data_IF_153718968320
#
_entry.id   IF_153718968320
#
_cell.length_a   1.000
_cell.length_b   1.000
_cell.length_c   1.000
_cell.angle_alpha   90.00
_cell.angle_beta   90.00
_cell.angle_gamma   90.00
#
_symmetry.space_group_name_H-M   'P 1'
#
loop_
_entity.id
_entity.type
_entity.pdbx_description
1 polymer ?
#
# COMPACT_ATOMS: atom_id res chain seq x y z
N UNK A 1 1.54 1.36 20.67
CA UNK A 1 1.88 2.85 20.21
C UNK A 1 2.74 2.42 19.83
N UNK A 2 3.24 2.14 18.09
CA UNK A 2 3.63 2.18 17.14
C UNK A 2 3.80 3.75 16.18
N UNK A 3 4.97 3.84 15.65
CA UNK A 3 6.34 3.29 15.86
C UNK A 3 6.77 2.81 17.20
N UNK A 4 7.78 2.60 17.38
CA UNK A 4 8.59 2.75 18.60
C UNK A 4 10.25 1.87 17.91
N UNK A 5 10.93 2.43 18.58
CA UNK A 5 12.97 2.20 17.86
C UNK A 5 13.50 2.44 19.85
N UNK A 6 14.38 1.24 19.57
CA UNK A 6 15.49 0.94 20.48
C UNK A 6 16.76 1.40 19.86
N UNK A 7 17.07 2.78 21.10
CA UNK A 7 18.29 3.64 19.95
C UNK A 7 19.28 3.65 21.98
N UNK A 8 20.25 3.44 21.79
CA UNK A 8 21.71 3.25 22.87
C UNK A 8 20.67 2.57 24.16
N UNK A 9 20.08 1.52 24.13
CA UNK A 9 18.91 0.81 25.08
C UNK A 9 17.85 1.64 25.81
N UNK A 10 17.72 2.65 24.89
CA UNK A 10 16.17 3.32 25.54
C UNK A 10 15.04 3.47 24.14
N UNK A 11 13.94 3.25 24.48
CA UNK A 11 12.83 2.69 24.42
C UNK A 11 12.19 4.08 23.79
N UNK A 12 12.13 4.39 22.79
CA UNK A 12 11.78 5.50 21.98
C UNK A 12 10.33 5.42 21.27
N UNK A 13 9.34 6.38 21.64
CA UNK A 13 7.90 6.16 20.46
C UNK A 13 7.71 7.56 20.20
N UNK A 14 6.39 7.85 19.16
CA UNK A 14 6.01 9.09 18.41
C UNK A 14 6.96 9.43 17.48
N UNK A 15 6.64 9.37 16.29
CA UNK A 15 7.55 9.45 15.05
C UNK A 15 8.16 10.25 15.32
N UNK A 16 8.04 12.36 15.87
CA UNK A 16 8.55 13.28 15.76
C UNK A 16 9.48 12.81 16.92
N UNK A 17 9.30 12.10 17.73
CA UNK A 17 10.49 11.98 18.64
C UNK A 17 11.70 11.24 18.64
N UNK A 18 11.35 10.01 17.52
CA UNK A 18 12.27 9.09 16.94
C UNK A 18 13.00 9.94 15.83
N UNK A 19 12.48 10.36 15.07
CA UNK A 19 13.38 11.57 13.83
C UNK A 19 14.00 12.23 14.62
N UNK A 20 13.82 13.51 15.61
CA UNK A 20 15.10 13.98 16.66
C UNK A 20 15.98 13.17 17.09
N UNK A 21 15.45 11.80 17.28
CA UNK A 21 16.54 10.98 18.37
C UNK A 21 17.45 10.71 17.28
N UNK A 22 16.97 10.12 15.74
CA UNK A 22 17.88 9.82 14.90
C UNK A 22 18.85 10.94 14.68
N UNK A 23 18.24 12.12 14.50
CA UNK A 23 18.75 13.31 13.81
C UNK A 23 19.96 13.70 14.85
N UNK A 24 19.74 13.61 16.05
CA UNK A 24 20.74 13.89 17.12
C UNK A 24 22.31 13.05 16.97
N UNK A 25 21.77 11.31 16.87
CA UNK A 25 22.70 10.65 16.71
C UNK A 25 23.63 10.42 15.19
N UNK A 26 22.81 10.38 14.18
CA UNK A 26 23.25 10.44 12.93
C UNK A 26 23.72 11.81 12.09
N UNK A 27 23.04 12.78 12.71
CA UNK A 27 23.20 13.96 12.01
C UNK A 27 21.65 13.82 10.90
N UNK A 28 21.39 15.62 10.43
CA UNK A 28 20.28 15.59 9.78
C UNK A 28 20.38 14.74 8.08
N UNK A 29 19.15 14.48 7.93
CA UNK A 29 18.62 14.09 6.58
C UNK A 29 18.66 15.58 5.54
N UNK A 30 19.60 15.53 5.15
CA UNK A 30 19.92 16.97 4.69
C UNK A 30 19.19 18.04 5.33
N UNK A 31 18.69 18.71 5.51
CA UNK A 31 17.99 19.40 6.93
C UNK A 31 17.49 19.32 8.24
N UNK A 32 17.59 20.00 9.33
CA UNK A 32 16.84 19.05 10.48
C UNK A 32 15.54 19.62 10.34
N UNK A 33 14.89 18.79 11.52
CA UNK A 33 13.63 18.70 11.69
C UNK A 33 12.82 19.97 12.43
N UNK A 34 13.56 20.77 12.62
CA UNK A 34 13.32 22.19 13.41
C UNK A 34 13.83 22.88 12.41
N UNK A 35 14.45 23.02 11.31
CA UNK A 35 14.65 24.40 10.55
C UNK A 35 13.60 25.05 10.10
N UNK A 36 14.23 26.27 10.15
CA UNK A 36 12.67 27.31 9.55
C UNK A 36 12.61 27.12 7.73
N UNK A 37 13.00 26.12 7.13
CA UNK A 37 12.52 25.70 5.42
C UNK A 37 11.62 24.42 6.02
N UNK A 38 12.11 23.75 6.99
CA UNK A 38 11.09 22.37 7.00
C UNK A 38 9.84 22.48 7.65
N UNK A 39 9.72 23.51 9.10
CA UNK A 39 8.69 23.75 9.80
C UNK A 39 7.23 23.60 8.99
N UNK A 40 7.05 25.07 7.51
CA UNK A 40 6.22 25.12 7.56
C UNK A 40 5.42 24.01 6.68
N UNK A 41 6.69 23.29 5.75
CA UNK A 41 5.98 22.33 5.33
C UNK A 41 5.58 20.71 6.46
N UNK A 42 5.94 21.00 7.23
CA UNK A 42 5.46 20.34 8.40
C UNK A 42 3.97 20.57 8.77
N UNK A 43 3.85 22.00 8.81
CA UNK A 43 2.63 22.16 9.34
C UNK A 43 1.76 22.11 8.01
N UNK A 44 2.09 21.67 6.47
CA UNK A 44 1.27 21.81 5.43
C UNK A 44 1.00 20.23 5.27
N UNK A 45 2.22 19.34 5.61
CA UNK A 45 1.63 17.80 6.22
C UNK A 45 0.92 17.83 7.01
N UNK A 46 0.35 17.97 7.92
CA UNK A 46 -0.89 17.98 8.91
C UNK A 46 -1.68 18.92 8.14
N UNK A 47 -1.72 19.57 7.51
CA UNK A 47 -3.09 20.51 7.06
C UNK A 47 -3.82 19.48 6.28
N UNK A 48 -2.86 18.75 5.02
CA UNK A 48 -2.89 17.56 4.12
C UNK A 48 -3.84 16.19 4.79
N UNK A 49 -2.99 15.96 6.04
CA UNK A 49 -3.49 14.99 6.07
C UNK A 49 -5.06 15.24 7.02
N UNK A 50 -5.01 16.04 7.71
CA UNK A 50 -6.84 16.30 8.11
C UNK A 50 -7.69 16.66 7.07
N UNK A 51 -7.52 17.20 5.50
CA UNK A 51 -8.08 17.37 5.07
C UNK A 51 -8.73 15.89 4.06
N UNK A 52 -7.44 15.06 3.87
CA UNK A 52 -7.46 13.65 3.40
C UNK A 52 -8.86 12.76 4.73
N UNK A 53 -8.30 12.91 6.09
CA UNK A 53 -9.54 12.32 6.98
C UNK A 53 -10.57 12.65 6.52
N UNK A 54 -10.63 14.34 6.83
CA UNK A 54 -12.18 14.38 6.48
C UNK A 54 -13.00 13.98 5.01
N UNK A 55 -12.10 14.40 4.56
CA UNK A 55 -13.14 13.39 2.92
C UNK A 55 -13.25 11.80 3.50
N UNK A 56 -12.26 10.96 3.40
CA UNK A 56 -12.09 9.74 4.03
C UNK A 56 -12.72 9.00 4.90
N UNK A 57 -12.87 9.56 6.36
CA UNK A 57 -12.40 8.41 7.09
C UNK A 57 -14.15 8.98 8.03
N UNK A 58 -14.65 10.09 7.79
CA UNK A 58 -16.03 10.43 8.32
C UNK A 58 -17.07 9.96 7.36
N UNK A 59 -18.31 9.45 7.85
CA UNK A 59 -19.37 9.26 6.92
C UNK A 59 -20.03 10.39 6.72
N UNK A 60 -19.99 10.51 5.13
CA UNK A 60 -20.83 11.60 4.72
C UNK A 60 -22.11 11.36 4.42
N UNK A 61 -23.35 12.83 5.22
CA UNK A 61 -24.38 12.61 5.07
C UNK A 61 -25.37 13.21 3.91
N UNK A 62 -24.62 13.54 3.24
CA UNK A 62 -25.13 14.31 1.48
C UNK A 62 -24.05 14.56 0.61
N UNK A 63 -24.44 14.26 -0.70
CA UNK A 63 -23.76 14.64 -1.70
C UNK A 63 -22.89 16.01 -1.60
N UNK A 64 -23.88 16.98 -1.60
CA UNK A 64 -23.15 18.84 -0.88
C UNK A 64 -22.04 18.12 -0.20
N UNK A 65 -22.09 17.81 1.02
CA UNK A 65 -20.79 17.53 1.44
C UNK A 65 -19.59 17.13 1.48
N UNK A 66 -19.74 15.59 0.64
CA UNK A 66 -19.01 14.43 -0.35
C UNK A 66 -18.11 15.76 -1.15
N UNK A 67 -18.99 16.32 -1.96
CA UNK A 67 -18.44 17.78 -2.75
C UNK A 67 -17.47 19.11 -2.26
N UNK A 68 -17.81 18.93 -1.11
CA UNK A 68 -17.15 19.99 -0.50
C UNK A 68 -16.39 19.46 0.02
N UNK A 69 -16.14 18.36 0.67
CA UNK A 69 -14.33 17.52 1.27
C UNK A 69 -13.75 17.67 0.07
N UNK A 70 -14.32 17.11 -0.85
CA UNK A 70 -13.32 17.14 -2.11
C UNK A 70 -12.75 18.24 -2.59
N UNK A 71 -13.97 19.45 -2.85
CA UNK A 71 -12.41 20.66 -3.30
C UNK A 71 -12.09 20.92 -1.94
N UNK A 72 -12.01 20.69 -0.54
CA UNK A 72 -11.61 20.99 0.11
C UNK A 72 -10.01 20.44 -0.11
N UNK A 73 -9.97 19.05 0.41
CA UNK A 73 -8.82 18.25 -0.20
C UNK A 73 -7.60 18.94 -1.30
N UNK A 74 -8.66 18.81 -2.84
CA UNK A 74 -8.31 19.50 -3.77
C UNK A 74 -7.60 20.64 -3.35
N UNK A 75 -8.08 21.85 -2.73
CA UNK A 75 -7.48 22.89 -2.10
C UNK A 75 -6.06 23.18 -1.67
N UNK A 76 -6.01 22.08 -0.50
CA UNK A 76 -5.07 21.75 0.43
C UNK A 76 -3.77 21.17 -0.62
N UNK A 77 -3.97 19.77 -1.78
CA UNK A 77 -3.00 19.53 -2.75
C UNK A 77 -2.52 20.37 -3.46
N UNK A 78 -3.09 21.58 -3.89
CA UNK A 78 -3.00 22.56 -5.09
C UNK A 78 -1.38 23.19 -4.14
N UNK A 79 -1.59 23.26 -2.62
CA UNK A 79 -0.68 23.76 -1.96
C UNK A 79 0.68 23.12 -1.50
N UNK A 80 0.16 22.02 -1.83
CA UNK A 80 1.43 20.95 -1.83
C UNK A 80 2.00 20.62 -3.07
N UNK A 81 1.23 20.76 -4.51
CA UNK A 81 1.81 20.80 -5.80
C UNK A 81 2.92 22.68 -5.45
N UNK A 82 2.09 23.80 -5.33
CA UNK A 82 2.96 24.98 -5.43
C UNK A 82 4.32 24.66 -4.28
N UNK A 83 3.97 24.06 -2.63
CA UNK A 83 5.57 23.51 -2.34
C UNK A 83 6.68 22.56 -3.05
N UNK A 84 5.99 21.60 -3.74
CA UNK A 84 6.46 20.93 -4.41
C UNK A 84 7.57 21.80 -5.63
N UNK A 85 6.82 22.43 -6.34
CA UNK A 85 7.10 23.38 -7.44
C UNK A 85 8.04 25.09 -6.93
N UNK A 86 8.80 25.24 -5.65
CA UNK A 86 9.26 26.04 -5.43
C UNK A 86 10.75 26.19 -5.86
N UNK A 87 11.21 24.81 -6.06
CA UNK A 87 12.70 24.36 -6.61
C UNK A 87 12.35 23.77 -8.10
N UNK A 88 13.78 23.76 -8.22
CA UNK A 88 13.96 22.63 -10.22
C UNK A 88 13.65 21.07 -9.82
N UNK A 89 14.37 20.80 -7.85
CA UNK A 89 14.10 19.11 -7.30
C UNK A 89 12.62 18.70 -7.43
N UNK A 90 12.68 17.43 -7.83
CA UNK A 90 11.26 17.32 -7.56
C UNK A 90 10.70 16.53 -5.76
N UNK A 91 11.91 17.28 -5.63
CA UNK A 91 11.90 17.13 -3.48
C UNK A 91 11.13 18.19 -3.25
N UNK A 92 10.26 17.86 -2.16
CA UNK A 92 9.92 19.69 -1.19
C UNK A 92 11.14 20.57 -1.37
N UNK A 93 12.06 20.41 -1.16
CA UNK A 93 13.56 21.45 -1.09
C UNK A 93 14.53 20.95 -1.67
N UNK A 94 15.82 21.40 -2.23
CA UNK A 94 16.70 21.38 -3.13
C UNK A 94 17.33 19.50 -3.59
N UNK A 95 17.45 18.76 -2.41
CA UNK A 95 17.66 17.78 -1.96
C UNK A 95 16.53 16.97 -1.58
N UNK A 96 16.92 15.11 -1.84
CA UNK A 96 15.93 14.41 -0.74
C UNK A 96 16.14 14.77 0.85
N UNK A 97 14.97 14.81 1.35
CA UNK A 97 15.68 15.10 2.99
C UNK A 97 14.39 14.67 3.56
N UNK A 98 14.61 15.15 5.29
CA UNK A 98 13.64 14.93 6.19
C UNK A 98 12.22 15.47 5.91
N UNK A 99 12.16 16.35 5.09
CA UNK A 99 10.38 16.67 4.78
C UNK A 99 9.89 15.42 3.55
N UNK A 100 10.22 14.91 2.37
CA UNK A 100 10.07 14.06 1.43
C UNK A 100 9.60 12.44 2.74
N UNK A 101 10.58 12.17 3.61
CA UNK A 101 10.54 11.00 4.84
C UNK A 101 9.02 11.51 5.33
N UNK A 102 9.02 12.51 5.72
CA UNK A 102 7.99 13.15 6.66
C UNK A 102 6.42 12.97 5.76
N UNK A 103 6.26 13.36 4.53
CA UNK A 103 5.17 12.95 4.05
C UNK A 103 5.06 11.94 3.63
N UNK A 104 5.66 10.95 3.19
CA UNK A 104 5.65 9.62 2.44
C UNK A 104 4.52 8.76 3.10
N UNK A 105 4.60 8.60 4.16
CA UNK A 105 3.78 7.53 4.87
C UNK A 105 2.52 7.62 4.53
N UNK A 106 2.30 9.26 5.13
CA UNK A 106 0.84 9.82 4.26
C UNK A 106 0.44 9.89 2.71
N UNK A 107 0.70 10.45 2.12
CA UNK A 107 1.08 10.62 0.46
C UNK A 107 0.54 9.00 -0.06
N UNK A 108 1.60 7.71 0.11
CA UNK A 108 1.06 6.61 -0.28
C UNK A 108 0.06 6.18 0.31
N UNK A 109 -0.58 6.39 1.46
CA UNK A 109 -1.85 6.08 2.25
C UNK A 109 -3.41 6.68 1.12
N UNK A 110 -2.67 8.13 1.12
CA UNK A 110 -3.44 8.70 0.44
C UNK A 110 -3.95 8.41 -1.47
N UNK A 111 -2.52 8.08 -1.78
CA UNK A 111 -2.69 7.76 -3.24
C UNK A 111 -3.47 6.39 -2.91
N UNK A 112 -3.68 5.50 -2.33
CA UNK A 112 -4.25 3.86 -2.45
C UNK A 112 -5.58 4.35 -2.24
N UNK A 113 -6.22 4.97 -1.16
CA UNK A 113 -6.90 5.02 -0.32
C UNK A 113 -8.03 6.09 -1.40
N UNK A 114 -7.78 6.70 -1.90
CA UNK A 114 -8.85 7.77 -2.34
C UNK A 114 -8.38 7.47 -4.01
N UNK A 115 -7.70 6.31 -4.80
CA UNK A 115 -8.06 5.93 -6.06
C UNK A 115 -9.17 4.66 -5.43
N UNK A 116 -9.19 4.04 -4.49
CA UNK A 116 -9.90 2.98 -4.01
C UNK A 116 -11.78 3.54 -3.94
N UNK A 117 -11.34 4.23 -2.61
CA UNK A 117 -12.53 4.62 -2.06
C UNK A 117 -13.06 6.06 -2.66
N UNK A 118 -12.43 6.83 -3.39
CA UNK A 118 -13.38 7.83 -3.99
C UNK A 118 -13.62 7.88 -5.39
N UNK A 119 -12.37 6.95 -5.99
CA UNK A 119 -12.23 7.52 -7.43
C UNK A 119 -11.07 8.10 -7.93
N UNK A 120 -10.61 8.68 -7.18
CA UNK A 120 -9.76 9.90 -7.62
C UNK A 120 -7.86 9.12 -7.39
N UNK A 121 -7.15 9.63 -8.35
CA UNK A 121 -5.89 9.24 -8.38
C UNK A 121 -5.13 11.14 -8.18
N UNK A 122 -4.70 9.83 -7.20
CA UNK A 122 -3.54 11.37 -6.34
C UNK A 122 -2.74 11.82 -6.93
N UNK A 123 -1.82 10.69 -7.83
CA UNK A 123 -0.89 10.79 -8.49
C UNK A 123 -1.19 10.76 -10.52
N UNK A 124 -2.06 10.72 -10.54
CA UNK A 124 -2.08 10.68 -12.19
C UNK A 124 -2.90 12.35 -12.39
N UNK A 125 -3.33 12.79 -11.35
CA UNK A 125 -4.53 14.77 -11.45
C UNK A 125 -3.10 15.45 -11.09
N UNK A 126 -1.89 15.00 -10.19
CA UNK A 126 -1.11 15.83 -9.86
C UNK A 126 0.53 15.97 -10.49
N UNK A 127 0.50 16.61 -11.32
CA UNK A 127 1.94 16.23 -11.65
C UNK A 127 3.42 16.54 -11.16
N UNK A 128 3.17 17.39 -10.14
CA UNK A 128 4.48 17.87 -9.21
C UNK A 128 4.85 16.42 -8.43
N UNK A 129 3.21 15.95 -7.77
CA UNK A 129 2.95 15.26 -7.18
C UNK A 129 3.59 13.59 -7.65
N UNK A 130 2.99 13.44 -9.05
CA UNK A 130 3.59 12.24 -9.79
C UNK A 130 5.23 12.56 -10.39
N UNK A 131 6.01 13.71 -10.02
CA UNK A 131 7.48 13.93 -10.48
C UNK A 131 7.99 13.28 -8.77
N UNK A 132 7.44 13.51 -7.61
CA UNK A 132 7.81 13.41 -6.37
C UNK A 132 7.94 12.12 -6.19
N UNK A 133 6.25 11.21 -6.20
CA UNK A 133 6.80 9.86 -6.76
C UNK A 133 7.71 8.36 -7.66
N UNK A 134 8.28 9.79 -8.26
CA UNK A 134 8.93 9.49 -9.56
C UNK A 134 10.58 9.08 -8.83
N UNK A 135 10.49 10.68 -8.41
CA UNK A 135 11.99 10.62 -7.91
C UNK A 135 12.03 9.69 -6.67
N UNK A 136 10.88 9.93 -5.53
CA UNK A 136 11.27 8.67 -4.02
C UNK A 136 11.39 6.92 -4.91
N UNK A 137 10.55 7.14 -6.22
CA UNK A 137 10.47 5.41 -6.61
C UNK A 137 12.14 5.45 -7.69
N UNK A 138 13.12 6.29 -7.58
CA UNK A 138 14.29 6.38 -8.16
C UNK A 138 15.21 5.88 -6.94
N UNK A 139 14.80 5.81 -5.65
CA UNK A 139 16.00 5.25 -4.35
C UNK A 139 15.35 3.42 -4.19
N UNK A 140 16.36 3.36 -3.93
CA UNK A 140 15.84 1.94 -3.37
C UNK A 140 15.63 1.37 -2.42
N UNK A 141 16.16 2.92 -1.37
CA UNK A 141 15.19 2.54 0.27
C UNK A 141 14.15 2.49 0.24
N UNK A 142 13.19 3.40 -0.77
CA UNK A 142 11.76 3.89 -0.62
C UNK A 142 11.42 2.42 -0.87
N UNK A 143 11.70 1.76 -2.72
CA UNK A 143 10.93 0.79 -3.08
C UNK A 143 11.04 -0.54 -1.84
N UNK A 144 12.33 -0.41 -1.23
CA UNK A 144 12.00 -1.71 0.04
C UNK A 144 10.91 -1.27 0.87
N UNK A 145 10.77 -0.11 1.02
CA UNK A 145 9.35 0.18 2.31
C UNK A 145 7.91 0.69 1.43
N UNK A 146 8.09 0.88 -0.10
CA UNK A 146 6.94 1.35 -0.83
C UNK A 146 5.62 -0.21 -0.53
N UNK A 147 4.81 0.49 -0.29
CA UNK A 147 3.30 -0.39 -0.36
C UNK A 147 2.33 -0.17 -1.31
N UNK A 148 1.83 -1.59 -1.64
CA UNK A 148 0.65 -1.63 -3.04
C UNK A 148 -0.77 -1.05 -2.50
N UNK A 149 -1.56 -0.18 -3.79
CA UNK A 149 -2.86 -0.20 -3.06
C UNK A 149 -3.57 -1.42 -2.66
N UNK A 150 -3.56 -2.00 -2.69
CA UNK A 150 -4.80 -3.41 -1.80
C UNK A 150 -4.16 -3.34 -0.59
N UNK A 151 -2.90 -3.45 -0.57
CA UNK A 151 -2.26 -3.56 1.02
C UNK A 151 -3.03 -2.20 2.28
N UNK A 152 -2.80 -1.26 1.18
CA UNK A 152 -2.91 0.19 2.23
C UNK A 152 -4.74 0.09 2.15
N UNK A 153 -5.23 -0.20 1.84
CA UNK A 153 -7.03 -0.35 1.27
C UNK A 153 -7.46 -0.98 2.50
N UNK A 154 -7.08 -1.87 2.76
CA UNK A 154 -7.53 -3.17 3.41
C UNK A 154 -6.77 -2.96 4.88
N UNK A 155 -5.71 -1.89 4.95
CA UNK A 155 -4.89 -2.11 6.45
C UNK A 155 -5.63 -1.09 7.00
N UNK A 156 -6.13 0.21 6.29
CA UNK A 156 -6.73 1.32 7.05
C UNK A 156 -7.33 1.61 7.64
N UNK A 157 -8.77 0.61 7.19
CA UNK A 157 -9.86 1.05 8.21
C UNK A 157 -10.08 0.46 9.39
N UNK A 158 -9.51 -0.20 10.18
CA UNK A 158 -9.20 -0.25 11.39
C UNK A 158 -8.58 0.80 12.14
N UNK A 159 -7.18 1.35 11.74
CA UNK A 159 -6.10 2.47 11.75
C UNK A 159 -7.17 3.66 12.04
N UNK A 160 -7.92 4.08 11.04
CA UNK A 160 -8.35 5.38 10.97
C UNK A 160 -10.13 5.41 10.86
N UNK A 161 -10.46 4.00 12.18
CA UNK A 161 -12.12 4.47 12.25
C UNK A 161 -13.00 4.03 11.27
N UNK A 162 -12.23 3.75 10.23
CA UNK A 162 -13.28 3.05 8.88
C UNK A 162 -12.71 4.16 7.53
N UNK A 163 -13.28 3.79 6.58
CA UNK A 163 -13.08 4.19 5.58
C UNK A 163 -14.05 4.72 3.99
N UNK A 164 -14.75 5.57 3.77
CA UNK A 164 -15.72 5.63 3.45
C UNK A 164 -16.13 5.93 1.49
N UNK A 165 -16.91 4.61 0.86
CA UNK A 165 -16.90 5.25 0.00
C UNK A 165 -17.63 6.29 -0.50
N UNK A 166 -17.50 7.00 -2.26
CA UNK A 166 -18.71 7.65 -2.13
C UNK A 166 -19.75 7.08 -3.45
N UNK A 167 -19.65 5.82 -3.70
CA UNK A 167 -20.32 5.62 -4.80
C UNK A 167 -20.44 5.86 -6.24
N UNK A 168 -19.33 6.89 -6.62
CA UNK A 168 -19.29 7.42 -7.76
C UNK A 168 -18.57 6.40 -9.07
N UNK A 169 -19.40 6.34 -10.00
CA UNK A 169 -19.11 5.45 -11.17
C UNK A 169 -16.97 4.99 -11.64
N UNK A 170 -16.37 6.06 -10.94
CA UNK A 170 -14.94 5.82 -10.98
C UNK A 170 -14.29 5.00 -9.96
N UNK A 171 -15.30 5.39 -8.82
CA UNK A 171 -14.30 4.67 -7.60
C UNK A 171 -14.93 3.30 -7.61
N UNK A 172 -15.94 3.14 -8.27
CA UNK A 172 -16.54 1.23 -8.64
C UNK A 172 -15.56 0.67 -9.45
N UNK A 173 -14.76 1.29 -10.44
CA UNK A 173 -13.90 0.81 -11.72
C UNK A 173 -12.38 0.34 -10.87
N UNK A 174 -12.27 1.79 -9.98
CA UNK A 174 -10.72 1.71 -9.32
C UNK A 174 -10.92 0.68 -8.68
N UNK A 175 -12.23 0.15 -7.36
CA UNK A 175 -12.03 -0.98 -6.40
C UNK A 175 -11.86 -2.36 -7.10
N UNK A 176 -12.68 -2.20 -8.17
CA UNK A 176 -12.90 -3.77 -8.97
C UNK A 176 -11.20 -3.73 -9.25
N UNK A 177 -10.44 -2.88 -9.83
CA UNK A 177 -9.32 -3.03 -10.22
C UNK A 177 -8.46 -3.58 -9.46
N UNK A 178 -8.43 -2.98 -8.10
CA UNK A 178 -7.74 -3.01 -7.08
C UNK A 178 -7.63 -4.45 -6.05
N UNK A 179 -9.29 -4.83 -6.35
CA UNK A 179 -9.33 -5.77 -5.76
C UNK A 179 -9.56 -7.35 -6.32
N UNK A 180 -9.48 -7.33 -8.04
CA UNK A 180 -9.56 -8.25 -8.58
C UNK A 180 -8.67 -8.11 -10.24
N UNK A 181 -8.07 -7.47 -10.30
CA UNK A 181 -7.22 -6.79 -11.05
C UNK A 181 -7.78 -6.17 -12.40
N UNK A 182 -7.10 -6.01 -13.86
CA UNK A 182 -5.59 -6.27 -13.70
C UNK A 182 -4.49 -5.25 -12.98
N UNK A 183 -3.73 -5.73 -11.87
CA UNK A 183 -2.71 -5.13 -10.91
C UNK A 183 -1.57 -4.21 -11.59
N UNK A 184 -0.95 -4.77 -12.53
CA UNK A 184 -0.44 -4.09 -13.39
C UNK A 184 -1.07 -2.82 -14.18
N UNK A 185 0.06 -1.99 -14.15
CA UNK A 185 -0.89 -0.69 -14.70
C UNK A 185 -1.42 0.24 -13.74
N UNK A 186 -1.71 -0.18 -12.49
CA UNK A 186 -2.55 0.28 -11.15
C UNK A 186 -1.01 2.20 -10.75
N UNK A 187 -1.74 3.16 -10.79
CA UNK A 187 -0.71 4.61 -10.43
C UNK A 187 -0.24 3.95 -9.30
N UNK A 188 0.24 2.87 -8.17
CA UNK A 188 0.73 2.47 -7.43
C UNK A 188 2.21 2.45 -7.25
N UNK A 189 2.93 2.25 -8.84
CA UNK A 189 4.34 2.10 -9.07
C UNK A 189 4.57 2.72 -10.32
N UNK A 190 5.48 2.88 -10.78
CA UNK A 190 5.72 3.42 -12.57
C UNK A 190 7.29 3.09 -13.03
N UNK A 191 8.41 2.53 -11.60
CA UNK A 191 9.91 2.14 -12.22
C UNK A 191 9.60 1.05 -12.73
N UNK A 192 10.33 0.26 -14.14
CA UNK A 192 9.96 -0.92 -14.51
C UNK A 192 10.31 -2.24 -13.62
N UNK A 193 9.48 -2.88 -14.10
CA UNK A 193 9.23 -4.32 -13.06
C UNK A 193 10.78 -5.08 -13.30
N UNK A 194 11.18 -5.14 -11.76
CA UNK A 194 12.64 -5.92 -11.72
C UNK A 194 12.41 -7.32 -12.49
N UNK A 195 13.41 -8.20 -13.12
CA UNK A 195 13.45 -9.44 -13.72
C UNK A 195 13.28 -10.72 -13.39
N UNK A 196 13.84 -10.47 -11.87
CA UNK A 196 13.47 -11.54 -10.90
C UNK A 196 12.08 -11.35 -9.94
N UNK A 197 11.35 -10.71 -10.67
CA UNK A 197 9.79 -10.59 -9.71
C UNK A 197 9.09 -12.12 -9.56
N UNK A 198 9.09 -12.56 -10.28
CA UNK A 198 8.44 -13.86 -10.24
C UNK A 198 9.52 -14.83 -9.72
N UNK A 199 10.65 -14.83 -9.55
CA UNK A 199 11.64 -15.78 -8.93
C UNK A 199 11.43 -15.34 -6.88
N UNK A 200 11.49 -14.01 -6.78
CA UNK A 200 10.74 -13.32 -5.34
C UNK A 200 10.11 -13.99 -5.01
N UNK A 201 8.64 -13.68 -5.65
CA UNK A 201 7.45 -14.51 -5.40
C UNK A 201 7.38 -15.96 -4.87
N UNK A 202 7.78 -17.05 -6.07
CA UNK A 202 7.90 -18.03 -5.70
C UNK A 202 8.99 -18.30 -4.56
N UNK A 203 10.05 -17.59 -4.19
CA UNK A 203 10.90 -17.96 -3.31
C UNK A 203 10.45 -17.72 -1.98
N UNK A 204 9.42 -16.58 -1.59
CA UNK A 204 8.74 -16.64 -0.76
C UNK A 204 7.75 -16.85 -0.05
N UNK A 205 6.91 -17.70 -1.27
CA UNK A 205 5.80 -18.37 -0.95
C UNK A 205 6.27 -19.54 -0.80
N UNK A 206 7.26 -20.20 -1.40
CA UNK A 206 7.87 -21.63 -1.22
C UNK A 206 8.29 -22.10 0.49
N UNK A 207 8.89 -20.72 0.73
CA UNK A 207 9.74 -20.33 2.35
C UNK A 207 8.68 -20.54 3.25
N UNK A 208 7.51 -19.75 3.06
CA UNK A 208 6.17 -19.90 3.98
C UNK A 208 5.71 -20.97 3.57
N UNK A 209 5.40 -22.02 2.50
CA UNK A 209 4.30 -22.66 2.11
C UNK A 209 3.78 -23.54 3.45
N UNK A 210 4.04 -24.16 4.41
CA UNK A 210 3.67 -24.80 5.09
C UNK A 210 2.52 -23.80 6.19
N UNK A 211 3.32 -22.66 6.40
CA UNK A 211 2.21 -21.63 7.21
C UNK A 211 0.88 -21.17 6.53
N UNK A 212 1.87 -20.64 5.41
CA UNK A 212 0.38 -20.25 4.08
C UNK A 212 -0.53 -20.92 3.61
N UNK A 213 -0.09 -22.87 3.72
CA UNK A 213 -1.51 -23.63 3.86
C UNK A 213 -2.33 -23.89 5.04
N UNK A 214 -1.67 -23.74 6.29
CA UNK A 214 -2.09 -24.36 7.65
C UNK A 214 -3.36 -22.73 8.43
N UNK A 215 -2.87 -21.82 7.05
CA UNK A 215 -3.45 -20.25 7.78
C UNK A 215 -5.11 -20.81 6.31
N UNK A 216 -4.74 -21.26 5.65
CA UNK A 216 -6.07 -21.50 4.42
C UNK A 216 -7.25 -21.84 5.43
N UNK A 217 -8.58 -21.70 5.34
CA UNK A 217 -9.69 -21.78 5.45
C UNK A 217 -9.72 -23.25 4.62
N UNK A 218 -9.45 -23.41 3.98
CA UNK A 218 -9.56 -25.11 2.96
C UNK A 218 -8.75 -26.16 3.73
N UNK A 219 -9.30 -27.49 2.85
CA UNK A 219 -8.10 -28.60 3.09
C UNK A 219 -6.78 -28.09 2.74
N UNK A 220 -5.68 -28.81 3.77
CA UNK A 220 -4.49 -28.44 3.49
C UNK A 220 -4.18 -29.01 1.96
N UNK A 221 -4.29 -30.47 1.25
CA UNK A 221 -3.58 -30.91 0.06
C UNK A 221 -4.70 -30.32 -0.93
N UNK A 222 -5.97 -29.97 -0.59
CA UNK A 222 -6.73 -29.26 -1.94
C UNK A 222 -5.87 -27.98 -2.00
N UNK A 223 -5.38 -27.49 -1.10
CA UNK A 223 -5.24 -25.96 -1.13
C UNK A 223 -3.29 -26.09 -1.94
N UNK A 224 -2.74 -27.30 -0.90
CA UNK A 224 -1.49 -27.25 -1.28
C UNK A 224 -1.00 -27.17 -3.18
N UNK A 225 -2.07 -28.59 -3.33
CA UNK A 225 -2.13 -28.98 -5.00
C UNK A 225 -2.42 -27.38 -5.82
N UNK A 226 -3.57 -26.70 -5.33
CA UNK A 226 -3.71 -25.61 -6.22
C UNK A 226 -2.38 -24.48 -6.27
N UNK A 227 -2.22 -24.28 -4.95
CA UNK A 227 -1.21 -23.69 -4.93
C UNK A 227 0.00 -23.61 -5.82
N UNK A 228 0.32 -25.12 -6.06
CA UNK A 228 1.33 -25.61 -6.93
C UNK A 228 0.98 -25.10 -8.37
N UNK A 229 -0.10 -25.96 -8.98
CA UNK A 229 -0.87 -25.04 -10.16
C UNK A 229 -0.62 -23.55 -10.06
N UNK A 230 -1.25 -22.82 -9.31
CA UNK A 230 -0.36 -21.38 -9.76
C UNK A 230 1.25 -20.87 -9.55
N UNK A 231 1.49 -21.44 -8.94
CA UNK A 231 3.01 -21.05 -8.78
C UNK A 231 3.66 -21.57 -10.18
N UNK A 232 2.86 -22.76 -10.68
CA UNK A 232 3.51 -23.43 -12.19
C UNK A 232 3.52 -22.54 -13.00
N UNK A 233 1.81 -21.91 -12.91
CA UNK A 233 1.37 -21.17 -13.88
C UNK A 233 2.57 -19.62 -13.68
N UNK A 234 2.72 -19.43 -13.03
CA UNK A 234 3.34 -18.21 -12.59
C UNK A 234 5.01 -18.27 -13.67
N UNK A 235 5.01 -19.69 -13.43
CA UNK A 235 6.92 -19.11 -13.78
C UNK A 235 6.84 -19.81 -15.03
N UNK A 236 6.05 -20.48 -15.88
CA UNK A 236 6.14 -21.23 -16.90
C UNK A 236 5.23 -20.46 -18.09
N UNK A 237 3.97 -19.84 -17.26
CA UNK A 237 2.72 -19.46 -18.34
C UNK A 237 2.24 -20.35 -18.70
N UNK A 238 2.26 -22.19 -18.30
CA UNK A 238 1.27 -22.80 -18.74
C UNK A 238 0.23 -23.03 -17.61
N UNK A 239 -1.17 -23.03 -17.96
CA UNK A 239 -2.40 -23.04 -17.29
C UNK A 239 -2.18 -24.37 -16.77
N UNK A 240 -2.58 -24.45 -15.34
CA UNK A 240 -2.41 -25.91 -14.82
C UNK A 240 -3.63 -26.56 -13.89
N UNK A 241 -5.08 -26.80 -14.45
CA UNK A 241 -6.03 -26.89 -13.63
C UNK A 241 -5.74 -27.16 -11.90
N UNK A 242 -6.21 -26.76 -11.22
CA UNK A 242 -6.63 -27.26 -9.58
C UNK A 242 -7.50 -28.06 -9.75
N UNK A 243 -7.70 -28.75 -8.76
CA UNK A 243 -8.74 -29.27 -7.80
C UNK A 243 -9.88 -28.74 -8.19
N UNK A 244 -11.32 -29.25 -8.23
CA UNK A 244 -12.29 -28.32 -8.24
C UNK A 244 -12.65 -27.85 -6.83
N UNK A 245 -13.49 -26.51 -6.68
CA UNK A 245 -13.34 -26.23 -5.63
C UNK A 245 -12.47 -25.01 -5.44
N UNK A 246 -11.22 -25.24 -5.38
CA UNK A 246 -9.93 -24.89 -4.40
C UNK A 246 -9.84 -22.99 -5.25
N UNK A 247 -10.82 -22.71 -6.12
CA UNK A 247 -10.93 -21.20 -6.48
C UNK A 247 -11.06 -20.08 -5.21
N UNK A 248 -11.98 -20.75 -4.23
CA UNK A 248 -11.84 -20.02 -2.64
C UNK A 248 -10.83 -19.90 -1.67
N UNK A 249 -9.89 -21.22 -1.87
CA UNK A 249 -8.74 -21.53 -1.83
C UNK A 249 -7.12 -20.26 -1.72
N UNK A 250 -7.65 -20.04 -3.31
CA UNK A 250 -6.42 -19.26 -4.41
C UNK A 250 -6.84 -17.68 -4.01
N UNK A 251 -8.17 -17.20 -3.94
CA UNK A 251 -8.22 -16.09 -4.19
C UNK A 251 -8.57 -15.40 -2.60
N UNK A 252 -8.69 -16.67 -1.22
CA UNK A 252 -7.78 -16.58 0.07
C UNK A 252 -6.68 -16.01 0.53
N UNK A 253 -6.13 -16.58 -0.34
CA UNK A 253 -4.13 -15.98 -0.26
C UNK A 253 -4.10 -15.06 -1.42
N UNK A 254 -4.84 -14.39 -2.49
CA UNK A 254 -4.85 -13.57 -3.58
C UNK A 254 -5.06 -12.19 -2.22
N UNK A 255 -5.91 -12.20 -1.86
CA UNK A 255 -6.69 -11.20 -0.50
C UNK A 255 -5.52 -10.64 0.18
N UNK A 256 -4.83 -11.80 0.62
CA UNK A 256 -4.22 -11.46 2.17
C UNK A 256 -2.38 -11.82 2.07
N UNK A 257 -2.08 -11.39 0.66
CA UNK A 257 -0.47 -11.03 0.65
C UNK A 257 -0.39 -9.68 0.94
N UNK A 258 0.74 -9.67 1.32
CA UNK A 258 0.81 -7.93 2.17
C UNK A 258 2.30 -7.30 1.28
N UNK A 259 2.08 -6.02 0.82
CA UNK A 259 3.44 -5.08 0.27
C UNK A 259 3.41 -4.46 1.31
N UNK A 260 4.99 -4.35 1.89
CA UNK A 260 5.86 -4.97 1.00
C UNK A 260 6.19 -6.27 1.84
N UNK A 261 5.86 -6.06 3.05
CA UNK A 261 6.44 -7.38 4.10
C UNK A 261 6.71 -8.90 3.89
N UNK A 262 6.02 -9.28 2.85
CA UNK A 262 5.68 -10.40 2.21
C UNK A 262 6.67 -10.68 1.24
N UNK A 263 6.39 -9.36 0.06
CA UNK A 263 7.19 -9.74 -1.03
C UNK A 263 7.15 -8.24 -1.68
N UNK A 264 8.31 -7.61 -2.41
CA UNK A 264 7.86 -6.64 -3.13
C UNK A 264 6.65 -6.25 -3.97
N UNK A 265 6.59 -5.29 -4.45
CA UNK A 265 5.05 -4.20 -5.04
C UNK A 265 4.99 -5.43 -6.68
N UNK A 266 5.75 -5.89 -7.07
CA UNK A 266 6.23 -6.13 -8.37
C UNK A 266 5.81 -8.03 -8.54
N UNK A 267 6.36 -8.69 -7.53
CA UNK A 267 6.21 -9.89 -7.22
C UNK A 267 5.02 -10.34 -6.51
N UNK A 268 4.03 -9.04 -5.70
CA UNK A 268 3.09 -9.19 -4.94
C UNK A 268 1.83 -9.49 -6.55
N UNK A 269 2.13 -8.28 -7.61
CA UNK A 269 1.29 -8.55 -8.60
C UNK A 269 0.65 -10.05 -9.80
N UNK A 270 2.75 -10.18 -9.20
CA UNK A 270 2.36 -12.04 -10.01
C UNK A 270 1.97 -12.90 -9.99
N UNK A 271 2.05 -12.92 -8.54
CA UNK A 271 1.46 -13.68 -7.85
C UNK A 271 -0.27 -13.71 -7.66
N UNK A 272 -0.80 -12.44 -7.50
CA UNK A 272 -1.97 -11.90 -7.55
C UNK A 272 -2.78 -12.43 -8.97
N UNK A 273 -2.09 -11.95 -9.97
CA UNK A 273 -2.36 -12.45 -11.48
C UNK A 273 -2.39 -14.19 -11.62
N UNK A 274 -1.69 -14.95 -10.64
CA UNK A 274 -1.30 -15.77 -11.11
C UNK A 274 -2.22 -16.90 -10.74
N UNK A 275 -2.36 -16.30 -9.15
CA UNK A 275 -3.51 -16.73 -8.14
C UNK A 275 -5.12 -16.81 -8.79
N UNK A 276 -5.49 -15.78 -9.54
CA UNK A 276 -6.42 -15.30 -10.02
C UNK A 276 -6.84 -16.38 -10.84
N UNK A 277 -6.28 -15.93 -12.41
CA UNK A 277 -5.92 -16.79 -13.48
C UNK A 277 -6.45 -18.38 -13.13
N UNK A 278 -5.48 -19.06 -12.31
CA UNK A 278 -5.71 -20.12 -11.94
C UNK A 278 -7.22 -20.67 -11.20
N UNK A 279 -7.55 -20.03 -10.30
CA UNK A 279 -8.60 -19.77 -9.63
C UNK A 279 -9.98 -19.77 -10.39
N UNK A 280 -9.48 -19.18 -11.29
CA UNK A 280 -11.03 -18.82 -12.52
C UNK A 280 -10.97 -20.34 -13.80
N UNK A 281 -9.58 -21.36 -14.03
CA UNK A 281 -10.26 -21.99 -14.30
C UNK A 281 -11.26 -23.61 -14.16
N UNK A 282 -11.12 -23.38 -12.47
CA UNK A 282 -12.54 -24.48 -11.73
C UNK A 282 -13.78 -23.44 -10.65
N UNK A 283 -13.50 -22.47 -10.30
CA UNK A 283 -14.73 -21.39 -10.05
C UNK A 283 -14.68 -19.95 -10.12
N UNK A 284 -15.91 -19.37 -9.70
CA UNK A 284 -16.33 -17.87 -9.35
C UNK A 284 -16.10 -17.50 -7.59
N UNK A 285 -16.65 -18.84 -6.79
CA UNK A 285 -16.27 -18.72 -5.46
C UNK A 285 -15.49 -17.41 -5.14
N UNK A 286 -15.81 -17.19 -4.21
CA UNK A 286 -15.12 -15.80 -2.97
C UNK A 286 -15.23 -16.53 -2.05
N UNK A 287 -13.71 -15.90 -1.01
CA UNK A 287 -13.36 -16.71 0.57
C UNK A 287 -14.23 -15.52 1.07
N UNK A 288 -14.67 -15.25 2.25
CA UNK A 288 -14.40 -14.38 3.37
C UNK A 288 -13.72 -13.30 3.41
N UNK A 289 -14.71 -11.42 3.38
CA UNK A 289 -14.30 -10.58 2.82
C UNK A 289 -12.85 -10.36 4.01
N UNK A 290 -12.34 -9.47 3.57
CA UNK A 290 -11.40 -8.84 4.53
C UNK A 290 -12.12 -8.27 5.50
N UNK A 291 -12.24 -8.39 6.99
CA UNK A 291 -12.09 -7.37 8.30
C UNK A 291 -11.94 -6.11 8.13
N UNK A 292 -13.15 -5.24 8.64
CA UNK A 292 -12.60 -4.46 8.21
C UNK A 292 -12.53 -3.34 10.03
N UNK A 293 -12.37 -4.44 10.55
CA UNK A 293 -12.59 -3.59 12.46
C UNK A 293 -11.31 -4.58 12.71
N UNK A 294 -10.28 -5.08 12.13
CA UNK A 294 -9.27 -5.81 12.36
C UNK A 294 -8.39 -6.85 11.35
N UNK A 295 -7.00 -6.79 11.46
CA UNK A 295 -6.32 -7.83 10.79
C UNK A 295 -6.00 -8.69 11.42
N UNK A 296 -6.63 -9.38 12.08
CA UNK A 296 -6.18 -10.38 12.61
C UNK A 296 -5.86 -11.55 11.84
N UNK A 297 -6.36 -11.89 10.44
CA UNK A 297 -5.95 -12.71 9.74
C UNK A 297 -4.64 -12.82 8.89
N UNK A 298 -4.23 -11.64 9.61
CA UNK A 298 -2.38 -11.50 9.10
C UNK A 298 -1.76 -11.61 10.12
N UNK A 299 -1.69 -12.19 11.34
CA UNK A 299 -1.31 -12.12 12.53
C UNK A 299 0.32 -12.97 11.99
N UNK A 300 0.87 -12.12 12.33
CA UNK A 300 2.46 -12.54 11.86
C UNK A 300 3.22 -13.96 12.71
N UNK A 301 2.78 -13.68 14.37
CA UNK A 301 2.48 -14.67 14.96
C UNK A 301 2.26 -16.12 14.10
N UNK A 302 1.61 -16.41 13.19
CA UNK A 302 1.40 -17.40 12.68
C UNK A 302 2.54 -17.74 11.61
N UNK A 303 4.05 -17.15 11.39
CA UNK A 303 4.97 -17.15 11.00
C UNK A 303 6.08 -16.98 11.50
N UNK A 304 5.81 -16.82 12.79
CA UNK A 304 7.51 -16.87 13.38
C UNK A 304 7.51 -18.51 14.13
N UNK A 305 8.67 -18.79 13.15
CA UNK A 305 9.07 -20.28 13.45
C UNK A 305 8.20 -21.66 13.83
N UNK A 306 7.99 -22.42 13.18
CA UNK A 306 8.20 -23.74 13.95
C UNK A 306 8.75 -24.59 12.84
#
# INVERSE_FOLDING_TARGET
MLPAIELDGRIIKESDDILLALEKVFGPLSQRMEDRTVLPLRQLERLLFRAWCNWLCYPVISAQQEKRNREQFITVVAKVEEALGRTSSPYFLDNFGIVDVIFTPYVERMNASLYYYKGYSLREENPRLSAWFAAMESRPTYRGTQSDFHTHVHDLPPQMGGCWENGETQMLINKARVDHGPWFGLPDVTYPEPENSRMEALQRTIEHRVNIIRVNPLDDKLFDQALRCALTHMMTGVECVPPPGSDVALRYLRDRINVPRDMSIYAAKRLRESLETTAALVGDGQPEPIPTKHRLDQNPANFVRN
#
